data_IF_037965883722
#
_entry.id   IF_037965883722
#
_cell.length_a   1.000
_cell.length_b   1.000
_cell.length_c   1.000
_cell.angle_alpha   90.00
_cell.angle_beta   90.00
_cell.angle_gamma   90.00
#
_symmetry.space_group_name_H-M   'P 1'
#
loop_
_entity.id
_entity.type
_entity.pdbx_description
1 polymer ?
#
# COMPACT_ATOMS: atom_id res chain seq x y z
N UNK A 1 15.27 -33.35 -43.53
CA UNK A 1 15.84 -34.71 -42.79
C UNK A 1 16.36 -35.21 -43.56
N UNK A 2 17.82 -35.86 -43.22
CA UNK A 2 18.79 -36.97 -44.20
C UNK A 2 18.15 -38.11 -44.06
N UNK A 3 18.55 -38.27 -45.33
CA UNK A 3 17.80 -39.39 -46.14
C UNK A 3 18.52 -40.75 -45.66
N UNK A 4 18.83 -41.18 -44.58
CA UNK A 4 19.17 -42.57 -43.63
C UNK A 4 19.18 -43.39 -45.13
N UNK A 5 20.12 -43.91 -45.34
CA UNK A 5 20.40 -45.20 -46.87
C UNK A 5 21.42 -46.34 -45.90
N UNK A 6 22.10 -45.88 -45.21
CA UNK A 6 22.98 -47.07 -44.25
C UNK A 6 23.31 -47.16 -42.93
N UNK A 7 23.74 -48.50 -42.84
CA UNK A 7 24.02 -48.25 -41.21
C UNK A 7 24.75 -47.09 -40.75
N UNK A 8 25.68 -46.82 -41.00
CA UNK A 8 26.64 -45.41 -40.77
C UNK A 8 25.43 -44.32 -41.28
N UNK A 9 25.23 -44.35 -41.47
CA UNK A 9 24.19 -42.74 -41.89
C UNK A 9 23.46 -43.06 -40.47
N UNK A 10 22.65 -44.12 -40.24
CA UNK A 10 21.69 -44.27 -38.86
C UNK A 10 22.54 -44.36 -37.51
N UNK A 11 23.88 -44.69 -37.32
CA UNK A 11 24.53 -44.29 -36.02
C UNK A 11 25.13 -42.55 -36.53
N UNK A 12 25.09 -42.14 -37.42
CA UNK A 12 25.53 -40.50 -37.29
C UNK A 12 23.81 -40.38 -36.82
N UNK A 13 22.78 -40.64 -37.61
CA UNK A 13 21.74 -39.51 -37.21
C UNK A 13 21.32 -39.94 -35.67
N UNK A 14 21.72 -40.98 -35.05
CA UNK A 14 21.37 -41.05 -33.45
C UNK A 14 22.29 -40.61 -32.83
N UNK A 15 23.23 -40.55 -33.29
CA UNK A 15 24.85 -39.74 -32.25
C UNK A 15 24.22 -38.18 -32.26
N UNK A 16 23.60 -37.47 -33.38
CA UNK A 16 23.08 -36.53 -33.76
C UNK A 16 22.06 -36.12 -32.95
N UNK A 17 20.72 -37.17 -32.41
CA UNK A 17 19.47 -36.76 -31.94
C UNK A 17 20.14 -36.92 -30.26
N UNK A 18 20.79 -38.09 -29.76
CA UNK A 18 21.59 -38.08 -28.53
C UNK A 18 21.73 -36.86 -27.80
N UNK A 19 22.20 -35.94 -28.94
CA UNK A 19 23.12 -34.46 -28.29
C UNK A 19 22.27 -33.66 -28.54
N UNK A 20 21.41 -33.78 -29.85
CA UNK A 20 20.12 -32.26 -29.40
C UNK A 20 19.24 -32.76 -28.58
N UNK A 21 19.08 -34.06 -28.14
CA UNK A 21 18.22 -34.85 -26.62
C UNK A 21 18.94 -33.99 -25.51
N UNK A 22 20.06 -34.28 -25.34
CA UNK A 22 20.82 -34.03 -24.24
C UNK A 22 21.03 -32.22 -24.34
N UNK A 23 21.41 -31.51 -25.40
CA UNK A 23 20.97 -30.05 -24.84
C UNK A 23 19.50 -29.69 -25.28
N UNK A 24 18.74 -30.18 -25.55
CA UNK A 24 17.35 -30.11 -25.14
C UNK A 24 16.97 -29.97 -23.49
N UNK A 25 17.64 -31.32 -23.33
CA UNK A 25 17.07 -31.39 -21.31
C UNK A 25 17.43 -30.22 -20.74
N UNK A 26 18.93 -29.58 -21.26
CA UNK A 26 19.90 -28.94 -20.34
C UNK A 26 18.94 -26.90 -20.55
N UNK A 27 19.07 -27.06 -21.62
CA UNK A 27 17.27 -25.92 -21.73
C UNK A 27 16.20 -25.83 -21.30
N UNK A 28 15.27 -27.03 -21.42
CA UNK A 28 14.08 -26.87 -20.67
C UNK A 28 14.48 -26.49 -19.09
N UNK A 29 15.81 -27.48 -18.44
CA UNK A 29 16.25 -27.32 -16.82
C UNK A 29 16.41 -25.80 -16.85
N UNK A 30 17.50 -24.98 -17.85
CA UNK A 30 17.58 -23.61 -17.30
C UNK A 30 16.34 -22.53 -17.24
N UNK A 31 15.41 -23.00 -18.40
CA UNK A 31 14.32 -22.48 -18.65
C UNK A 31 13.12 -22.35 -17.40
N UNK A 32 12.71 -23.61 -17.30
CA UNK A 32 11.96 -23.86 -15.30
C UNK A 32 13.12 -23.07 -14.26
N UNK A 33 14.40 -23.17 -14.31
CA UNK A 33 15.01 -22.51 -13.20
C UNK A 33 14.64 -20.67 -13.79
N UNK A 34 14.92 -20.60 -14.55
CA UNK A 34 14.43 -18.88 -14.87
C UNK A 34 12.97 -18.25 -14.54
N UNK A 35 11.97 -19.49 -14.98
CA UNK A 35 10.99 -19.53 -14.76
C UNK A 35 10.46 -19.22 -13.37
N UNK A 36 10.67 -20.40 -12.53
CA UNK A 36 10.88 -20.58 -11.03
C UNK A 36 11.31 -19.69 -10.21
N UNK A 37 12.28 -18.76 -10.68
CA UNK A 37 13.40 -17.20 -10.13
C UNK A 37 11.97 -16.42 -10.62
N UNK A 38 11.80 -16.34 -12.04
CA UNK A 38 10.85 -14.98 -12.18
C UNK A 38 9.56 -15.27 -11.20
N UNK A 39 9.24 -16.00 -10.82
CA UNK A 39 7.87 -16.46 -10.17
C UNK A 39 7.87 -15.97 -8.62
N UNK A 40 8.85 -15.70 -8.41
CA UNK A 40 9.22 -15.76 -6.74
C UNK A 40 8.90 -14.29 -6.70
N UNK A 41 8.59 -13.74 -5.39
CA UNK A 41 7.30 -12.81 -4.98
C UNK A 41 8.76 -11.31 -5.05
N UNK A 42 9.75 -11.55 -4.62
CA UNK A 42 11.07 -10.69 -4.79
C UNK A 42 11.19 -10.03 -6.64
N UNK A 43 10.97 -10.76 -7.26
CA UNK A 43 11.33 -10.82 -8.79
C UNK A 43 9.96 -10.42 -9.40
N UNK A 44 8.90 -10.72 -9.36
CA UNK A 44 7.74 -10.15 -9.04
C UNK A 44 7.54 -8.83 -8.73
N UNK A 45 7.83 -8.39 -7.42
CA UNK A 45 7.73 -6.86 -7.15
C UNK A 45 8.49 -6.36 -7.95
N UNK A 46 9.57 -6.71 -8.43
CA UNK A 46 10.95 -5.84 -8.89
C UNK A 46 10.27 -5.62 -10.53
N UNK A 47 9.73 -6.74 -11.22
CA UNK A 47 9.42 -6.34 -12.34
C UNK A 47 8.08 -5.56 -12.44
N UNK A 48 7.14 -5.72 -11.47
CA UNK A 48 5.80 -4.69 -11.23
C UNK A 48 6.52 -3.32 -10.96
N UNK A 49 7.78 -3.24 -10.44
CA UNK A 49 8.11 -1.77 -10.02
C UNK A 49 8.74 -1.25 -10.93
N UNK A 50 9.74 -1.95 -11.59
CA UNK A 50 10.09 -1.45 -13.35
C UNK A 50 9.02 -0.87 -14.14
N UNK A 51 8.18 -2.09 -14.27
CA UNK A 51 7.31 -1.48 -15.31
C UNK A 51 6.48 -0.28 -14.86
N UNK A 52 6.10 0.15 -13.58
CA UNK A 52 5.45 1.17 -13.11
C UNK A 52 6.51 2.14 -13.33
N UNK A 53 8.00 2.17 -13.18
CA UNK A 53 8.61 3.36 -13.36
C UNK A 53 9.43 4.05 -14.30
N UNK A 54 8.84 2.89 -15.66
CA UNK A 54 8.52 3.06 -17.04
C UNK A 54 7.63 3.69 -17.58
N UNK A 55 6.76 3.63 -17.17
CA UNK A 55 5.23 4.45 -17.63
C UNK A 55 5.23 5.72 -17.25
N UNK A 56 5.06 6.65 -17.54
CA UNK A 56 4.96 8.01 -16.85
C UNK A 56 3.07 8.56 -16.50
N UNK A 57 2.51 7.42 -16.92
CA UNK A 57 1.21 6.98 -16.25
C UNK A 57 0.91 6.36 -14.98
N UNK A 58 1.63 5.50 -14.47
CA UNK A 58 1.66 4.78 -13.43
C UNK A 58 2.07 5.51 -12.54
N UNK A 59 3.39 6.24 -12.68
CA UNK A 59 3.89 7.09 -11.77
C UNK A 59 2.89 8.22 -10.74
N UNK A 60 2.35 8.54 -11.19
CA UNK A 60 1.26 9.48 -11.27
C UNK A 60 0.05 8.74 -9.77
N UNK A 61 -0.20 8.02 -10.65
CA UNK A 61 -0.98 6.91 -9.86
C UNK A 61 -0.51 6.14 -8.46
N UNK A 62 0.69 5.61 -8.36
CA UNK A 62 1.75 5.62 -7.52
C UNK A 62 1.90 6.40 -6.16
N UNK A 63 2.16 8.02 -6.67
CA UNK A 63 2.00 8.97 -5.98
C UNK A 63 0.71 9.55 -5.26
N UNK A 64 0.11 8.94 -5.98
CA UNK A 64 -1.46 9.08 -5.48
C UNK A 64 -1.85 8.17 -4.13
N UNK A 65 -1.37 6.83 -4.59
CA UNK A 65 -1.64 5.42 -3.65
C UNK A 65 -0.48 6.08 -2.32
N UNK A 66 0.85 6.46 -2.32
CA UNK A 66 1.60 7.02 -1.27
C UNK A 66 1.62 7.71 -0.50
N UNK A 67 0.93 9.44 -1.44
CA UNK A 67 0.11 10.16 -0.71
C UNK A 67 -1.01 9.51 0.75
N UNK A 68 -1.82 8.98 -0.04
CA UNK A 68 -3.19 8.16 0.54
C UNK A 68 -2.85 7.20 1.54
N UNK A 69 -1.88 6.17 1.75
CA UNK A 69 -1.26 5.46 2.66
C UNK A 69 -0.32 6.56 3.87
N UNK A 70 0.37 7.59 3.06
CA UNK A 70 1.12 8.03 4.08
C UNK A 70 0.00 9.33 4.63
N UNK A 71 -0.65 9.49 4.40
CA UNK A 71 -2.06 10.80 4.73
C UNK A 71 -2.43 9.82 5.89
N UNK A 72 -3.17 8.72 5.27
CA UNK A 72 -3.95 7.27 6.29
C UNK A 72 -2.58 7.32 7.25
N UNK A 73 -2.07 6.92 7.30
CA UNK A 73 -1.10 6.29 8.54
C UNK A 73 -0.59 7.84 9.55
N UNK A 74 -0.65 9.07 9.27
CA UNK A 74 -0.20 10.51 9.56
C UNK A 74 -1.36 10.54 10.49
N UNK A 75 -2.58 10.40 9.98
CA UNK A 75 -3.93 10.46 10.42
C UNK A 75 -4.19 9.29 11.41
N UNK A 76 -3.72 8.38 10.99
CA UNK A 76 -4.02 6.85 12.16
C UNK A 76 -3.38 7.70 13.27
N UNK A 77 -2.22 7.70 13.40
CA UNK A 77 -0.91 8.24 14.00
C UNK A 77 -1.51 9.28 15.30
N UNK A 78 -1.88 10.32 14.32
CA UNK A 78 -2.33 11.15 14.89
C UNK A 78 -4.06 11.83 16.03
N UNK A 79 -4.87 11.21 14.88
CA UNK A 79 -6.14 10.70 15.42
C UNK A 79 -6.02 9.80 16.39
N UNK A 80 -5.80 8.45 15.79
CA UNK A 80 -6.18 6.87 16.73
C UNK A 80 -4.92 7.00 18.02
N UNK A 81 -4.06 6.88 17.40
CA UNK A 81 -2.54 6.65 18.52
C UNK A 81 -2.31 7.95 19.11
N UNK A 82 -2.14 9.20 18.83
CA UNK A 82 -1.84 10.30 19.03
C UNK A 82 -2.14 10.67 20.61
N UNK A 83 -1.72 9.77 21.88
CA UNK A 83 -2.08 10.31 22.75
C UNK A 83 -3.98 10.75 22.80
N UNK A 84 -4.61 10.25 23.87
CA UNK A 84 -5.65 10.72 24.33
C UNK A 84 -6.26 12.16 24.78
N UNK A 85 -5.10 13.00 25.15
CA UNK A 85 -4.93 14.55 25.35
C UNK A 85 -4.29 15.59 24.02
N UNK A 86 -3.50 15.25 23.19
CA UNK A 86 -3.37 16.42 22.22
C UNK A 86 -4.32 16.66 21.90
N UNK A 87 -5.06 15.86 20.63
CA UNK A 87 -6.29 16.24 20.16
C UNK A 87 -7.01 16.82 20.69
N UNK A 88 -7.32 16.17 22.25
CA UNK A 88 -8.20 16.66 22.88
C UNK A 88 -8.09 18.05 23.89
N UNK A 89 -6.75 17.65 23.96
CA UNK A 89 -6.68 19.84 24.05
C UNK A 89 -6.35 20.14 23.46
N UNK A 90 -5.87 20.18 22.06
CA UNK A 90 -6.65 21.06 20.66
C UNK A 90 -7.70 21.65 20.48
N UNK A 91 -8.66 20.63 20.46
CA UNK A 91 -10.16 20.75 20.71
C UNK A 91 -10.64 21.47 21.84
N UNK A 92 -10.19 21.49 22.94
CA UNK A 92 -10.79 21.99 23.86
C UNK A 92 -10.25 23.36 24.11
N UNK A 93 -9.03 23.46 23.69
CA UNK A 93 -8.41 24.75 23.72
C UNK A 93 -9.08 26.00 22.98
N UNK A 94 -9.47 24.98 21.28
CA UNK A 94 -10.24 26.04 20.75
C UNK A 94 -12.02 25.93 20.89
N UNK A 95 -12.37 25.42 21.65
CA UNK A 95 -13.55 25.11 22.26
C UNK A 95 -13.96 26.29 23.69
N UNK A 96 -12.56 26.08 24.33
CA UNK A 96 -12.54 27.07 25.36
C UNK A 96 -12.46 28.86 25.16
N UNK A 97 -11.44 28.77 24.11
CA UNK A 97 -10.93 29.94 23.29
C UNK A 97 -12.00 30.69 22.81
N UNK A 98 -12.89 30.54 21.89
CA UNK A 98 -14.45 30.78 21.32
C UNK A 98 -15.48 30.63 22.23
N UNK A 99 -15.80 30.06 23.69
CA UNK A 99 -16.34 29.81 24.39
C UNK A 99 -16.35 31.60 25.54
N UNK A 100 -14.52 31.30 25.75
CA UNK A 100 -14.68 32.51 26.62
C UNK A 100 -14.44 33.47 25.79
N UNK A 101 -14.01 33.82 24.62
CA UNK A 101 -14.24 35.20 24.12
C UNK A 101 -16.11 35.54 23.36
N UNK A 102 -17.07 34.61 23.70
CA UNK A 102 -18.53 34.95 23.64
C UNK A 102 -18.28 35.75 25.05
N UNK A 103 -18.09 34.65 26.43
CA UNK A 103 -18.55 35.32 27.17
C UNK A 103 -17.61 36.78 28.09
N UNK A 104 -16.27 36.78 27.39
CA UNK A 104 -15.61 38.10 27.65
C UNK A 104 -16.20 39.25 26.74
N UNK A 105 -17.25 38.88 25.65
CA UNK A 105 -18.02 39.78 25.29
C UNK A 105 -19.56 40.03 25.75
N UNK A 106 -19.95 38.92 26.18
CA UNK A 106 -21.39 39.02 26.94
C UNK A 106 -21.67 38.16 28.03
N UNK A 107 -21.17 38.81 29.48
CA UNK A 107 -21.22 38.27 30.73
C UNK A 107 -22.45 37.79 31.11
N UNK A 108 -23.33 38.11 30.48
CA UNK A 108 -25.10 38.23 30.90
C UNK A 108 -25.55 37.41 30.33
N UNK A 109 -25.19 36.90 29.40
CA UNK A 109 -25.56 35.51 28.55
C UNK A 109 -25.06 34.12 29.27
N UNK A 110 -24.21 33.90 29.84
CA UNK A 110 -23.61 32.84 31.01
C UNK A 110 -24.42 32.50 32.42
N UNK A 111 -24.62 33.86 32.76
CA UNK A 111 -25.42 34.00 33.91
C UNK A 111 -26.98 33.26 33.57
N UNK A 112 -27.78 33.93 32.41
CA UNK A 112 -28.44 33.12 31.87
C UNK A 112 -29.00 32.23 31.00
N UNK A 113 -27.63 31.53 30.71
CA UNK A 113 -27.69 30.12 30.36
C UNK A 113 -27.71 29.30 31.57
N UNK A 114 -26.81 29.37 31.72
CA UNK A 114 -26.30 28.63 33.50
C UNK A 114 -27.65 28.78 34.37
N UNK A 115 -28.30 29.53 34.52
CA UNK A 115 -29.31 29.70 35.09
C UNK A 115 -30.43 28.67 34.59
N UNK A 116 -30.71 28.95 33.25
CA UNK A 116 -31.47 28.06 32.60
C UNK A 116 -31.18 26.52 32.27
N UNK A 117 -29.51 26.00 32.71
CA UNK A 117 -29.41 25.15 32.56
C UNK A 117 -29.33 24.38 34.32
N UNK A 118 -29.52 25.15 34.87
CA UNK A 118 -29.45 24.63 36.19
C UNK A 118 -30.74 24.65 36.73
N UNK A 119 -31.46 25.33 36.29
CA UNK A 119 -33.17 25.15 36.74
C UNK A 119 -33.49 23.99 35.80
N UNK A 120 -33.14 23.52 34.32
CA UNK A 120 -33.97 22.42 33.51
C UNK A 120 -32.92 20.81 34.57
N UNK A 121 -31.92 21.11 34.61
CA UNK A 121 -31.08 19.93 36.05
C UNK A 121 -31.64 19.43 37.19
N UNK A 122 -32.19 21.02 37.66
CA UNK A 122 -32.52 20.44 39.34
C UNK A 122 -33.80 20.37 39.49
N UNK A 123 -35.15 21.35 38.73
CA UNK A 123 -35.79 21.65 38.98
C UNK A 123 -36.66 20.24 38.30
N UNK A 124 -36.24 19.38 38.00
CA UNK A 124 -36.63 18.06 37.71
C UNK A 124 -36.93 17.06 38.74
N UNK A 125 -37.34 16.90 40.03
CA UNK A 125 -38.04 16.35 40.92
C UNK A 125 -39.48 16.85 41.08
#
# INVERSE_FOLDING_TARGET
MQNIKTIEDLKIAIQILELKQSLNVQLMKNQLHITYESLKPANLLKNTINEITSSPLLIDNILGVTLGLASGYFTKKVVVNGSNNVFRNLIGTVLQFGVTNLIARNPNTIKTFGQSIFEKIFHKK
#
